data_IF_666304148219
#
_entry.id   IF_666304148219
#
_cell.length_a   1.000
_cell.length_b   1.000
_cell.length_c   1.000
_cell.angle_alpha   90.00
_cell.angle_beta   90.00
_cell.angle_gamma   90.00
#
_symmetry.space_group_name_H-M   'P 1'
#
loop_
_entity.id
_entity.type
_entity.pdbx_description
1 polymer ?
#
# COMPACT_ATOMS: atom_id res chain seq x y z
N UNK A 1 -42.74 20.61 36.96
CA UNK A 1 -41.24 21.46 35.50
C UNK A 1 -40.55 20.00 34.83
N UNK A 2 -41.15 19.54 34.11
CA UNK A 2 -40.55 18.09 33.63
C UNK A 2 -39.70 18.89 32.21
N UNK A 3 -38.54 19.44 32.36
CA UNK A 3 -37.31 20.13 31.19
C UNK A 3 -37.70 19.21 29.81
N UNK A 4 -38.21 18.58 28.91
CA UNK A 4 -38.17 17.81 27.94
C UNK A 4 -37.07 18.26 27.90
N UNK A 5 -36.09 17.38 27.58
CA UNK A 5 -34.25 17.78 27.32
C UNK A 5 -34.94 17.31 25.55
N UNK A 6 -34.27 18.27 24.69
CA UNK A 6 -34.16 18.10 23.33
C UNK A 6 -32.61 17.54 23.26
N UNK A 7 -32.84 16.35 23.88
CA UNK A 7 -32.00 14.73 23.28
C UNK A 7 -32.22 13.88 22.61
N UNK A 8 -32.51 14.55 21.56
CA UNK A 8 -32.50 13.88 20.00
C UNK A 8 -31.01 14.66 19.18
N UNK A 9 -30.17 13.20 19.27
CA UNK A 9 -29.11 13.20 18.56
C UNK A 9 -29.46 13.58 17.68
N UNK A 10 -28.55 14.54 16.84
CA UNK A 10 -28.47 15.16 15.23
C UNK A 10 -28.08 14.12 14.23
N UNK A 11 -28.52 14.29 13.40
CA UNK A 11 -28.61 13.08 12.08
C UNK A 11 -27.36 12.61 11.86
N UNK A 12 -26.61 13.21 11.90
CA UNK A 12 -24.85 13.00 11.54
C UNK A 12 -23.97 12.25 13.47
N UNK A 13 -24.70 13.12 14.28
CA UNK A 13 -24.62 12.72 16.16
C UNK A 13 -24.98 11.06 15.62
N UNK A 14 -25.83 11.02 15.10
CA UNK A 14 -26.06 9.35 15.23
C UNK A 14 -25.53 8.55 13.84
N UNK A 15 -25.66 9.03 12.99
CA UNK A 15 -24.64 8.47 11.92
C UNK A 15 -23.20 8.09 12.91
N UNK A 16 -22.65 8.80 13.03
CA UNK A 16 -21.06 8.73 13.99
C UNK A 16 -21.25 7.93 14.98
N UNK A 17 -22.35 7.73 16.29
CA UNK A 17 -22.88 7.09 16.96
C UNK A 17 -22.93 5.24 16.23
N UNK A 18 -23.92 5.14 14.95
CA UNK A 18 -23.95 3.48 14.80
C UNK A 18 -22.41 3.12 13.96
N UNK A 19 -21.76 4.45 13.62
CA UNK A 19 -20.83 3.77 12.77
C UNK A 19 -19.77 3.19 13.80
N UNK A 20 -19.75 4.04 14.91
CA UNK A 20 -19.09 3.71 16.24
C UNK A 20 -19.53 2.43 16.92
N UNK A 21 -20.78 2.16 16.77
CA UNK A 21 -20.99 0.70 17.17
C UNK A 21 -20.58 -0.26 16.68
N UNK A 22 -20.55 0.03 14.96
CA UNK A 22 -20.42 -0.95 14.17
C UNK A 22 -19.23 -1.35 14.26
N UNK A 23 -17.63 -0.60 14.38
CA UNK A 23 -16.36 -0.79 14.77
C UNK A 23 -16.20 -1.64 15.90
N UNK A 24 -16.82 -1.27 16.86
CA UNK A 24 -16.78 -1.97 18.30
C UNK A 24 -17.75 -3.27 17.68
N UNK A 25 -18.40 -3.85 17.35
CA UNK A 25 -18.85 -5.03 16.85
C UNK A 25 -18.25 -5.72 15.93
N UNK A 26 -16.96 -5.19 15.07
CA UNK A 26 -16.12 -6.01 14.22
C UNK A 26 -15.70 -7.59 14.44
N UNK A 27 -15.36 -8.22 14.20
CA UNK A 27 -13.85 -9.01 14.21
C UNK A 27 -13.06 -8.31 14.40
N UNK A 28 -12.08 -8.77 15.01
CA UNK A 28 -10.47 -9.02 14.69
C UNK A 28 -9.86 -8.99 13.32
N UNK A 29 -10.47 -10.14 12.59
CA UNK A 29 -10.26 -10.08 10.83
C UNK A 29 -10.47 -9.12 10.14
N UNK A 30 -11.70 -9.28 10.51
CA UNK A 30 -12.26 -7.70 9.52
C UNK A 30 -11.87 -6.33 9.84
N UNK A 31 -11.77 -6.26 11.39
CA UNK A 31 -10.44 -4.58 11.01
C UNK A 31 -9.51 -4.25 10.51
N UNK A 32 -8.26 -6.05 10.74
CA UNK A 32 -7.51 -5.93 10.07
C UNK A 32 -7.28 -6.31 8.34
N UNK A 33 -8.27 -6.81 7.94
CA UNK A 33 -8.74 -7.22 6.59
C UNK A 33 -8.99 -5.43 5.83
N UNK A 34 -10.24 -4.75 6.67
CA UNK A 34 -10.42 -3.04 5.96
C UNK A 34 -9.34 -2.09 6.13
N UNK A 35 -8.32 -2.26 6.93
CA UNK A 35 -6.99 -1.67 7.65
C UNK A 35 -6.23 -1.80 6.16
N UNK A 36 -6.16 -3.01 5.61
CA UNK A 36 -4.91 -3.50 4.59
C UNK A 36 -6.00 -2.85 3.30
N UNK A 37 -7.28 -3.19 3.06
CA UNK A 37 -8.13 -2.70 2.12
C UNK A 37 -7.87 -1.39 2.03
N UNK A 38 -8.24 0.13 3.35
CA UNK A 38 -8.24 1.11 3.72
C UNK A 38 -6.65 1.64 2.98
N UNK A 39 -5.21 0.95 3.37
CA UNK A 39 -3.97 1.10 2.97
C UNK A 39 -3.98 1.08 1.49
N UNK A 40 -4.64 0.10 0.59
CA UNK A 40 -4.60 -0.19 -0.80
C UNK A 40 -5.37 1.02 -1.45
N UNK A 41 -6.46 1.21 -0.81
CA UNK A 41 -7.05 2.62 -1.49
C UNK A 41 -6.74 4.00 -1.32
N UNK A 42 -6.19 4.00 -0.40
CA UNK A 42 -4.89 5.32 -0.32
C UNK A 42 -4.25 5.45 -1.03
N UNK A 43 -3.23 4.22 -1.49
CA UNK A 43 -2.44 4.14 -2.39
C UNK A 43 -2.77 4.64 -3.72
N UNK A 44 -4.19 3.88 -3.92
CA UNK A 44 -4.98 4.35 -5.29
C UNK A 44 -4.96 5.82 -5.31
N UNK A 45 -5.48 6.30 -4.26
CA UNK A 45 -6.03 7.89 -4.36
C UNK A 45 -5.09 9.02 -4.10
N UNK A 46 -3.81 8.65 -3.98
CA UNK A 46 -2.74 9.34 -4.35
C UNK A 46 -1.93 9.58 -5.27
N UNK A 47 -2.37 8.73 -6.26
CA UNK A 47 -2.00 8.22 -7.45
C UNK A 47 -3.10 9.06 -8.53
N UNK A 48 -2.83 10.51 -8.81
CA UNK A 48 -3.58 11.10 -9.91
C UNK A 48 -3.84 10.44 -10.84
N UNK A 49 -4.76 9.88 -11.09
CA UNK A 49 -5.48 9.75 -12.96
C UNK A 49 -4.42 9.05 -13.90
N UNK A 50 -3.74 7.74 -13.37
CA UNK A 50 -3.27 7.06 -14.60
C UNK A 50 -4.09 6.36 -14.87
N UNK A 51 -4.87 5.79 -15.42
CA UNK A 51 -5.55 5.14 -15.90
C UNK A 51 -5.23 3.39 -15.78
N UNK A 52 -5.52 2.43 -15.11
CA UNK A 52 -5.20 1.02 -15.51
C UNK A 52 -6.89 0.54 -14.98
N UNK A 53 -7.41 0.78 -15.62
CA UNK A 53 -8.62 -0.52 -15.63
C UNK A 53 -7.95 -1.45 -16.72
N UNK A 54 -7.83 -2.39 -16.41
CA UNK A 54 -7.22 -3.67 -17.09
C UNK A 54 -6.68 -4.90 -16.63
N UNK A 55 -7.40 -6.74 -16.40
CA UNK A 55 -5.99 -7.01 -15.91
C UNK A 55 -5.74 -7.82 -17.22
N UNK A 56 -4.71 -7.63 -17.57
CA UNK A 56 -3.91 -8.13 -18.95
C UNK A 56 -2.87 -8.39 -18.56
N UNK A 57 -1.94 -9.52 -18.52
CA UNK A 57 -0.80 -9.49 -19.40
C UNK A 57 0.12 -8.86 -19.62
N UNK A 58 1.76 -8.86 -19.05
CA UNK A 58 2.74 -8.90 -19.87
C UNK A 58 3.17 -8.09 -20.95
N UNK A 59 4.24 -7.04 -20.02
CA UNK A 59 5.16 -6.04 -20.42
C UNK A 59 6.65 -6.89 -19.93
N UNK A 60 6.84 -7.42 -21.00
CA UNK A 60 8.15 -7.93 -20.51
C UNK A 60 9.56 -7.04 -21.23
N UNK A 61 9.22 -5.92 -20.10
CA UNK A 61 11.14 -5.78 -20.41
C UNK A 61 11.57 -3.95 -20.07
N UNK A 62 11.05 -3.29 -19.96
CA UNK A 62 11.33 -1.70 -19.48
C UNK A 62 11.52 -1.89 -18.02
N UNK A 63 10.78 -2.57 -17.04
CA UNK A 63 11.22 -3.08 -15.67
C UNK A 63 12.48 -3.64 -15.37
N UNK A 64 13.02 -4.83 -16.18
CA UNK A 64 13.87 -5.41 -16.14
C UNK A 64 15.41 -4.62 -16.50
N UNK A 65 15.22 -4.05 -17.93
CA UNK A 65 16.46 -3.23 -18.00
C UNK A 65 16.29 -2.38 -17.15
N UNK A 66 15.92 -1.41 -16.35
CA UNK A 66 16.02 -0.50 -15.13
C UNK A 66 16.86 -1.26 -14.16
N UNK A 67 16.43 -2.39 -13.77
CA UNK A 67 16.80 -3.04 -12.36
C UNK A 67 18.27 -4.00 -13.07
N UNK A 68 18.62 -4.34 -14.03
CA UNK A 68 19.88 -4.32 -14.65
C UNK A 68 20.96 -3.46 -15.03
N UNK A 69 20.51 -2.30 -15.31
CA UNK A 69 21.50 -0.58 -14.63
C UNK A 69 21.55 -0.85 -13.76
N UNK A 70 20.68 -0.91 -12.90
CA UNK A 70 21.22 -0.26 -11.14
C UNK A 70 21.90 -1.46 -10.44
N UNK A 71 22.13 -2.93 -11.14
CA UNK A 71 23.01 -4.03 -10.72
C UNK A 71 24.18 -3.60 -11.57
N UNK A 72 24.18 -3.53 -12.68
CA UNK A 72 25.65 -2.95 -13.26
C UNK A 72 26.37 -1.93 -12.03
N UNK A 73 25.57 -0.64 -12.20
CA UNK A 73 26.15 0.51 -11.36
C UNK A 73 26.40 -0.01 -9.79
N UNK A 74 25.79 -0.90 -9.30
CA UNK A 74 26.20 -1.78 -7.83
C UNK A 74 27.68 -2.44 -8.25
N UNK A 75 27.30 -3.38 -9.08
CA UNK A 75 29.25 -3.85 -9.42
C UNK A 75 30.42 -2.52 -9.70
N UNK A 76 29.78 -1.54 -10.19
CA UNK A 76 30.90 -0.57 -10.79
C UNK A 76 30.97 0.13 -9.55
N UNK A 77 30.62 -0.30 -8.03
CA UNK A 77 30.89 0.71 -7.34
C UNK A 77 30.35 1.99 -7.30
N UNK A 78 29.57 2.55 -8.27
CA UNK A 78 28.96 3.85 -8.06
C UNK A 78 28.04 4.23 -6.82
N UNK A 79 27.60 3.45 -6.53
CA UNK A 79 27.17 3.43 -4.48
C UNK A 79 27.96 3.30 -3.76
N UNK A 80 28.15 4.29 -2.90
CA UNK A 80 29.05 5.08 -1.94
C UNK A 80 28.73 4.15 -0.74
N UNK A 81 29.51 3.40 0.41
CA UNK A 81 29.18 2.40 1.18
C UNK A 81 28.53 1.28 0.33
N UNK A 82 28.85 0.78 -0.86
CA UNK A 82 28.56 -0.96 -0.76
C UNK A 82 29.22 -1.37 -1.05
N UNK A 83 30.02 -2.40 -0.58
CA UNK A 83 31.36 -3.60 -0.78
C UNK A 83 30.78 -3.88 -2.30
N UNK A 84 31.70 -4.28 -3.09
CA UNK A 84 31.53 -5.55 -4.32
C UNK A 84 30.73 -6.55 -3.87
N UNK A 85 31.27 -7.23 -2.38
CA UNK A 85 30.69 -8.67 -2.04
C UNK A 85 29.25 -8.29 -1.65
N UNK A 86 28.57 -7.64 -1.64
CA UNK A 86 27.78 -6.78 -0.76
C UNK A 86 26.75 -6.43 -2.76
N UNK A 87 27.31 -5.81 -3.64
CA UNK A 87 26.09 -6.05 -4.80
C UNK A 87 26.11 -7.18 -5.36
N UNK A 88 27.25 -7.83 -4.89
CA UNK A 88 26.78 -9.28 -6.09
C UNK A 88 25.75 -10.10 -5.21
N UNK A 89 25.64 -9.91 -3.56
CA UNK A 89 24.25 -10.61 -2.61
C UNK A 89 23.31 -10.15 -3.67
N UNK A 90 23.14 -8.78 -4.22
CA UNK A 90 22.42 -7.72 -3.76
C UNK A 90 21.24 -8.32 -5.13
N UNK A 91 22.33 -8.56 -6.09
CA UNK A 91 22.43 -9.49 -7.79
C UNK A 91 21.73 -10.47 -7.78
N UNK A 92 22.31 -11.95 -7.16
CA UNK A 92 21.60 -12.96 -6.56
C UNK A 92 20.03 -12.84 -5.85
N UNK A 93 19.99 -12.17 -4.98
CA UNK A 93 18.39 -11.72 -4.46
C UNK A 93 17.76 -11.10 -5.25
N UNK A 94 17.99 -10.15 -6.32
CA UNK A 94 16.97 -9.62 -7.22
C UNK A 94 16.92 -11.01 -8.44
N UNK A 95 17.66 -11.65 -9.07
CA UNK A 95 17.16 -13.07 -9.74
C UNK A 95 16.29 -13.95 -8.59
N UNK A 96 16.34 -14.62 -7.17
CA UNK A 96 15.95 -15.22 -6.83
C UNK A 96 13.82 -14.41 -6.24
N UNK A 97 13.90 -13.21 -6.55
CA UNK A 97 12.88 -12.67 -7.11
C UNK A 97 12.53 -12.36 -8.22
N UNK A 98 12.59 -13.11 -9.08
CA UNK A 98 12.59 -12.78 -10.72
C UNK A 98 12.64 -11.55 -11.06
N UNK A 99 13.35 -10.19 -10.77
CA UNK A 99 13.32 -8.99 -10.95
C UNK A 99 14.29 -8.95 -12.23
N UNK A 100 15.57 -10.28 -12.60
CA UNK A 100 16.21 -10.13 -13.86
C UNK A 100 16.16 -11.46 -14.01
#
# INVERSE_FOLDING_TARGET
MGRKGKNRYTAEERAIHEEAVRLRKMTDKQLVEEFHRAADTEIAVRVPDVAQDSPEEAEPNKNTSEVQKLLSALSEGKCKGIKGATSYKIAQFAAEMGLV
#
